data_IF_691546153502
#
_entry.id   IF_691546153502
#
_cell.length_a   1.000
_cell.length_b   1.000
_cell.length_c   1.000
_cell.angle_alpha   90.00
_cell.angle_beta   90.00
_cell.angle_gamma   90.00
#
_symmetry.space_group_name_H-M   'P 1'
#
loop_
_entity.id
_entity.type
_entity.pdbx_description
1 polymer ?
#
# COMPACT_ATOMS: atom_id res chain seq x y z
N UNK A 1 1.90 -13.13 -4.95
CA UNK A 1 3.31 -13.51 -5.28
C UNK A 1 3.11 -13.91 -3.56
N UNK A 2 3.71 -15.11 -3.51
CA UNK A 2 3.67 -16.46 -2.09
C UNK A 2 4.74 -17.14 -2.17
N UNK A 3 5.65 -16.29 -1.63
CA UNK A 3 7.10 -17.17 -1.46
C UNK A 3 7.25 -18.50 -0.51
N UNK A 4 6.11 -18.62 0.27
CA UNK A 4 5.94 -20.04 0.81
C UNK A 4 7.22 -20.27 1.65
N UNK A 5 7.21 -18.79 2.94
CA UNK A 5 8.27 -18.69 3.70
C UNK A 5 9.76 -18.91 3.22
N UNK A 6 10.43 -19.16 1.97
CA UNK A 6 11.86 -18.97 1.25
C UNK A 6 11.86 -17.52 1.02
N UNK A 7 13.22 -17.67 0.49
CA UNK A 7 13.89 -16.63 0.12
C UNK A 7 13.63 -16.41 -1.74
N UNK A 8 12.98 -15.34 -2.01
CA UNK A 8 12.40 -15.07 -3.36
C UNK A 8 13.40 -13.86 -4.27
N UNK A 9 13.72 -14.64 -5.61
CA UNK A 9 14.38 -13.01 -6.27
C UNK A 9 12.93 -12.91 -7.25
N UNK A 10 13.12 -11.70 -7.21
CA UNK A 10 12.26 -10.87 -8.27
C UNK A 10 13.23 -10.63 -9.62
N UNK A 11 12.35 -11.08 -10.42
CA UNK A 11 13.20 -10.65 -12.00
C UNK A 11 12.70 -10.51 -12.87
N UNK A 12 12.65 -9.67 -14.00
CA UNK A 12 11.79 -9.79 -15.22
C UNK A 12 12.55 -8.44 -15.92
N UNK A 13 11.86 -8.26 -17.25
CA UNK A 13 12.84 -7.35 -17.96
C UNK A 13 12.39 -5.66 -17.30
N UNK A 14 12.83 -4.85 -18.44
CA UNK A 14 12.66 -3.14 -17.54
C UNK A 14 11.46 -2.47 -17.82
N UNK A 15 10.66 -1.84 -16.84
CA UNK A 15 9.58 -1.71 -16.68
C UNK A 15 8.45 -2.53 -16.57
N UNK A 16 8.92 -3.81 -16.05
CA UNK A 16 7.76 -5.17 -15.97
C UNK A 16 7.54 -4.39 -14.29
N UNK A 17 7.53 -3.27 -13.73
CA UNK A 17 6.81 -3.39 -12.37
C UNK A 17 7.55 -3.99 -11.17
N UNK A 18 8.88 -4.02 -11.44
CA UNK A 18 9.68 -4.80 -10.36
C UNK A 18 9.73 -3.56 -9.29
N UNK A 19 10.15 -2.65 -9.58
CA UNK A 19 10.46 -1.45 -8.36
C UNK A 19 8.84 -0.96 -7.86
N UNK A 20 7.80 -0.88 -9.19
CA UNK A 20 6.75 -0.77 -8.32
C UNK A 20 6.19 -2.03 -7.07
N UNK A 21 5.97 -2.96 -7.68
CA UNK A 21 6.02 -4.07 -6.18
C UNK A 21 7.06 -4.08 -5.21
N UNK A 22 8.60 -3.73 -5.39
CA UNK A 22 9.05 -3.17 -3.98
C UNK A 22 8.43 -2.11 -3.23
N UNK A 23 8.10 -0.98 -4.12
CA UNK A 23 7.62 0.33 -3.49
C UNK A 23 6.10 0.09 -2.88
N UNK A 24 5.32 -1.03 -3.24
CA UNK A 24 3.66 -0.98 -2.67
C UNK A 24 4.50 -2.04 -1.48
N UNK A 25 5.21 -2.63 -1.28
CA UNK A 25 5.87 -3.39 0.33
C UNK A 25 6.45 -2.30 0.97
N UNK A 26 7.52 -1.25 0.81
CA UNK A 26 7.83 -0.42 1.62
C UNK A 26 6.85 0.47 2.13
N UNK A 27 5.50 0.64 0.96
CA UNK A 27 5.03 1.16 1.57
C UNK A 27 3.89 0.33 2.50
N UNK A 28 3.32 -0.62 2.63
CA UNK A 28 2.90 -1.81 3.62
C UNK A 28 3.65 -1.51 5.03
N UNK A 29 4.77 -1.82 4.72
CA UNK A 29 5.40 -2.08 5.85
C UNK A 29 6.01 -0.93 6.62
N UNK A 30 6.47 0.30 6.32
CA UNK A 30 7.07 1.18 6.36
C UNK A 30 5.83 2.77 6.11
N UNK A 31 5.11 2.85 6.66
CA UNK A 31 3.69 3.83 7.29
C UNK A 31 3.99 4.52 6.86
N UNK A 32 5.05 5.49 7.32
CA UNK A 32 5.81 6.69 8.31
C UNK A 32 6.10 7.58 6.65
N UNK A 33 5.58 8.30 5.65
CA UNK A 33 6.34 9.00 4.62
C UNK A 33 7.84 9.27 5.05
N UNK A 34 8.53 10.11 6.22
CA UNK A 34 9.51 10.25 6.42
C UNK A 34 10.35 9.48 6.40
N UNK A 35 10.02 8.31 6.97
CA UNK A 35 10.98 7.06 6.83
C UNK A 35 11.09 5.82 5.87
N UNK A 36 10.16 6.42 5.09
CA UNK A 36 9.95 5.80 3.47
C UNK A 36 10.86 6.19 2.31
N UNK A 37 11.63 5.87 2.26
CA UNK A 37 12.34 5.49 0.19
C UNK A 37 12.53 4.99 -0.67
N UNK A 38 10.61 5.40 -1.78
CA UNK A 38 10.87 4.79 -2.85
C UNK A 38 11.94 4.53 -3.85
N UNK A 39 12.75 3.92 -4.42
CA UNK A 39 13.52 3.26 -5.06
C UNK A 39 13.49 3.95 -6.49
N UNK A 40 14.71 5.23 -6.72
CA UNK A 40 14.43 5.69 -7.64
C UNK A 40 15.05 5.23 -9.43
N UNK A 41 13.90 5.34 -9.87
CA UNK A 41 14.71 4.65 -11.54
C UNK A 41 15.50 5.51 -11.76
N UNK A 42 16.54 4.89 -12.32
CA UNK A 42 18.21 5.04 -12.63
C UNK A 42 18.52 6.21 -13.39
N UNK A 43 18.30 7.28 -13.32
CA UNK A 43 19.63 8.51 -13.57
C UNK A 43 18.59 9.85 -14.72
N UNK A 44 17.41 10.01 -14.56
CA UNK A 44 16.57 10.81 -14.92
C UNK A 44 15.61 11.82 -14.13
N UNK A 45 15.16 11.19 -12.68
CA UNK A 45 14.18 11.60 -11.96
C UNK A 45 14.97 12.44 -10.51
N UNK A 46 15.02 13.58 -10.39
CA UNK A 46 15.21 14.24 -9.59
C UNK A 46 14.74 13.87 -8.44
N UNK A 47 15.47 14.31 -7.38
CA UNK A 47 15.10 13.55 -5.85
C UNK A 47 13.98 14.35 -5.14
N UNK A 48 13.14 13.33 -5.02
CA UNK A 48 11.81 13.84 -4.80
C UNK A 48 10.40 13.69 -5.96
N UNK A 49 10.80 13.23 -7.06
CA UNK A 49 10.18 12.85 -8.37
C UNK A 49 8.70 11.63 -7.75
N UNK A 50 9.59 10.32 -6.94
CA UNK A 50 8.49 9.62 -6.39
C UNK A 50 8.11 10.10 -5.45
N UNK A 51 6.59 10.49 -5.12
CA UNK A 51 6.13 10.68 -4.23
C UNK A 51 4.76 9.61 -4.15
N UNK A 52 4.20 9.71 -3.11
CA UNK A 52 2.89 8.81 -3.42
C UNK A 52 1.54 8.84 -3.90
N UNK A 53 1.57 10.14 -4.43
CA UNK A 53 0.67 10.41 -5.31
C UNK A 53 1.10 10.03 -6.73
N UNK A 54 2.08 10.25 -7.00
CA UNK A 54 2.77 9.58 -8.37
C UNK A 54 2.57 8.36 -8.22
N UNK A 55 2.91 7.18 -7.14
CA UNK A 55 2.80 5.61 -7.14
C UNK A 55 1.74 5.60 -7.69
N UNK A 56 0.25 6.45 -6.59
CA UNK A 56 -1.08 5.83 -6.78
C UNK A 56 -1.31 6.05 -7.82
N UNK A 57 -0.68 7.18 -9.00
CA UNK A 57 -1.32 8.14 -9.85
C UNK A 57 -0.94 6.78 -11.09
N UNK A 58 0.42 5.86 -10.86
CA UNK A 58 0.96 5.75 -11.52
C UNK A 58 1.94 6.35 -12.93
N UNK A 59 2.25 6.98 -12.36
CA UNK A 59 3.29 7.95 -13.17
C UNK A 59 4.51 7.43 -14.25
N UNK A 60 4.72 7.13 -15.65
CA UNK A 60 5.47 6.34 -15.65
C UNK A 60 6.02 6.72 -17.10
N UNK A 61 6.00 8.34 -17.29
CA UNK A 61 6.74 8.82 -18.87
C UNK A 61 6.64 10.63 -18.14
N UNK A 62 7.60 11.26 -19.26
CA UNK A 62 7.41 12.79 -19.22
C UNK A 62 7.37 12.75 -20.84
N UNK A 63 6.22 13.39 -21.54
CA UNK A 63 6.18 13.44 -22.58
C UNK A 63 6.23 15.19 -23.07
N UNK A 64 7.53 15.55 -24.03
CA UNK A 64 7.39 16.97 -24.47
C UNK A 64 6.86 17.19 -25.43
N UNK A 65 5.78 17.85 -25.85
CA UNK A 65 5.12 17.90 -27.08
C UNK A 65 5.96 18.73 -28.25
N UNK A 66 5.79 18.36 -29.68
CA UNK A 66 6.89 19.17 -30.24
C UNK A 66 6.02 20.50 -30.21
N UNK A 67 7.21 21.58 -30.61
CA UNK A 67 6.78 23.10 -29.84
C UNK A 67 6.09 23.10 -29.29
N UNK A 68 6.02 22.54 -27.87
CA UNK A 68 5.47 23.33 -26.19
C UNK A 68 7.10 23.32 -25.37
N UNK A 69 7.38 24.17 -24.79
CA UNK A 69 8.16 23.96 -23.85
C UNK A 69 8.20 23.46 -22.39
N UNK A 70 6.84 22.71 -22.42
CA UNK A 70 6.14 22.38 -21.11
C UNK A 70 6.38 20.81 -21.38
N UNK A 71 6.57 19.97 -20.26
CA UNK A 71 6.65 18.35 -20.34
C UNK A 71 5.28 18.06 -19.28
N UNK A 72 4.77 17.25 -20.16
CA UNK A 72 3.09 16.65 -19.15
C UNK A 72 4.20 15.43 -19.32
N UNK A 73 3.70 15.33 -17.63
CA UNK A 73 4.02 14.33 -16.82
C UNK A 73 2.84 12.35 -17.62
N UNK A 74 2.87 11.54 -18.06
CA UNK A 74 1.69 10.64 -18.15
C UNK A 74 2.13 9.97 -16.83
N UNK A 75 0.26 9.29 -16.51
CA UNK A 75 0.00 8.46 -15.77
C UNK A 75 -1.31 7.48 -16.09
N UNK A 76 -1.36 6.45 -15.51
CA UNK A 76 -1.41 5.46 -15.91
C UNK A 76 -3.03 5.63 -15.24
N UNK A 77 -3.46 6.34 -14.32
CA UNK A 77 -4.53 6.26 -13.60
C UNK A 77 -5.07 7.52 -13.32
N UNK A 78 -6.57 7.96 -13.27
CA UNK A 78 -6.90 9.28 -12.72
C UNK A 78 -7.25 9.72 -11.37
N UNK A 79 -7.76 10.70 -10.71
CA UNK A 79 -8.05 11.06 -9.15
C UNK A 79 -9.42 10.19 -8.69
N UNK A 80 -9.87 9.49 -9.80
CA UNK A 80 -11.23 8.55 -9.67
C UNK A 80 -10.87 7.11 -9.10
N UNK A 81 -9.49 7.34 -9.34
CA UNK A 81 -9.31 5.44 -8.83
C UNK A 81 -8.74 5.73 -7.66
N UNK A 82 -9.21 4.54 -7.09
CA UNK A 82 -8.76 3.65 -5.76
C UNK A 82 -7.37 2.79 -5.79
N UNK A 83 -6.85 2.64 -4.91
CA UNK A 83 -5.60 1.86 -4.63
C UNK A 83 -5.36 0.98 -3.68
N UNK A 84 -5.59 -0.35 -3.47
CA UNK A 84 -5.36 -1.29 -2.69
C UNK A 84 -3.35 -2.12 -2.36
N UNK A 85 -3.64 -1.92 -1.71
CA UNK A 85 -2.04 -2.86 -1.01
C UNK A 85 -2.34 -3.94 0.11
N UNK A 86 -2.19 -5.08 -0.07
CA UNK A 86 -2.18 -5.91 0.99
C UNK A 86 -1.13 -7.50 1.21
N UNK A 87 -0.96 -7.65 2.01
CA UNK A 87 -0.06 -8.64 2.35
C UNK A 87 -0.51 -9.78 3.35
N UNK A 88 -0.34 -11.00 3.38
CA UNK A 88 -1.05 -11.57 4.12
C UNK A 88 0.27 -12.44 4.94
N UNK A 89 0.53 -12.66 6.25
CA UNK A 89 1.23 -13.45 7.21
C UNK A 89 0.85 -14.55 7.65
N UNK A 90 1.37 -15.63 7.92
CA UNK A 90 0.81 -17.05 8.54
C UNK A 90 2.49 -17.29 8.96
N UNK A 91 2.15 -17.90 10.19
CA UNK A 91 3.24 -18.38 10.95
C UNK A 91 3.30 -19.75 11.31
N UNK A 92 4.21 -20.67 11.71
CA UNK A 92 4.09 -22.26 11.70
C UNK A 92 2.60 -22.76 12.44
N UNK A 93 1.89 -22.12 12.97
CA UNK A 93 0.83 -22.17 13.85
C UNK A 93 -0.74 -21.85 13.36
N UNK A 94 -0.42 -21.50 11.42
CA UNK A 94 -1.45 -21.14 10.91
C UNK A 94 -2.22 -20.13 11.22
N UNK A 95 -2.07 -19.36 12.20
CA UNK A 95 -1.96 -18.08 12.39
C UNK A 95 -2.00 -17.26 11.45
N UNK A 96 -3.07 -16.27 10.78
CA UNK A 96 -3.00 -15.36 9.92
C UNK A 96 -3.10 -14.13 10.34
N UNK A 97 -2.12 -13.06 9.42
CA UNK A 97 -2.63 -11.36 9.93
C UNK A 97 -2.13 -10.98 8.42
N UNK A 98 -3.16 -10.38 7.98
CA UNK A 98 -3.16 -9.46 6.53
C UNK A 98 -3.29 -7.87 7.19
N UNK A 99 -1.93 -7.30 6.57
CA UNK A 99 -2.22 -6.25 6.71
C UNK A 99 -2.72 -5.23 5.04
N UNK A 100 -3.48 -4.11 5.61
CA UNK A 100 -4.30 -3.64 3.97
C UNK A 100 -3.58 -2.29 4.72
N UNK A 101 -3.59 -1.22 3.70
CA UNK A 101 -3.65 0.25 2.91
C UNK A 101 -4.71 0.36 2.02
N UNK A 102 -5.70 1.35 1.62
CA UNK A 102 -6.48 1.78 0.52
C UNK A 102 -5.92 3.25 0.80
N UNK A 103 -6.08 4.04 -0.55
CA UNK A 103 -5.45 5.00 -1.18
C UNK A 103 -6.52 5.25 -1.77
N UNK A 104 -7.35 6.45 -1.87
CA UNK A 104 -7.80 7.16 -3.12
C UNK A 104 -7.91 8.74 -2.83
N UNK A 105 -8.36 9.37 -4.15
CA UNK A 105 -8.68 10.93 -4.08
C UNK A 105 -10.05 11.54 -3.60
N UNK A 106 -9.72 12.67 -2.70
CA UNK A 106 -11.07 13.01 -2.33
C UNK A 106 -10.57 14.39 -2.10
N UNK A 107 -10.99 14.87 -3.20
CA UNK A 107 -11.31 16.97 -2.74
C UNK A 107 -9.87 16.93 -3.33
N UNK A 108 -9.00 16.13 -4.91
CA UNK A 108 -8.28 16.22 -5.28
C UNK A 108 -6.83 15.99 -3.90
N UNK A 109 -7.45 15.61 -2.72
CA UNK A 109 -6.77 15.24 -1.66
C UNK A 109 -6.10 13.91 -1.35
N UNK A 110 -4.96 13.12 -1.83
CA UNK A 110 -4.68 11.96 -1.07
C UNK A 110 -5.41 11.45 0.37
N UNK A 111 -6.30 10.45 0.11
CA UNK A 111 -6.61 10.22 1.52
C UNK A 111 -6.06 8.76 1.82
N UNK A 112 -6.26 7.82 3.16
CA UNK A 112 -5.88 6.81 3.11
C UNK A 112 -6.24 6.47 4.44
N UNK A 113 -6.49 4.85 4.34
CA UNK A 113 -7.18 3.89 5.41
C UNK A 113 -6.25 2.63 5.62
N UNK A 114 -5.73 2.85 7.00
CA UNK A 114 -5.22 1.60 6.95
C UNK A 114 -5.25 0.67 7.80
N UNK A 115 -5.37 -0.48 7.53
CA UNK A 115 -6.11 -1.63 8.54
C UNK A 115 -5.48 -3.10 8.75
N UNK A 116 -5.92 -3.65 9.17
CA UNK A 116 -4.84 -4.77 9.87
C UNK A 116 -6.25 -6.10 10.15
N UNK A 117 -6.29 -7.30 9.51
CA UNK A 117 -7.22 -8.15 9.71
C UNK A 117 -6.16 -9.63 10.16
N UNK A 118 -6.94 -10.10 11.23
CA UNK A 118 -7.03 -11.40 11.56
C UNK A 118 -7.33 -12.81 10.88
N UNK A 119 -7.97 -12.26 9.23
CA UNK A 119 -8.03 -13.44 8.33
C UNK A 119 -7.59 -12.91 7.06
N UNK A 120 -7.78 -13.80 6.19
CA UNK A 120 -7.54 -13.59 5.09
C UNK A 120 -8.28 -12.89 4.01
N UNK A 121 -7.53 -11.48 3.90
CA UNK A 121 -8.49 -11.02 2.72
C UNK A 121 -8.50 -11.06 0.87
N UNK A 122 -9.33 -10.36 0.44
CA UNK A 122 -8.93 -10.63 -1.10
C UNK A 122 -9.05 -9.17 -2.02
N UNK A 123 -8.60 -8.58 -2.96
CA UNK A 123 -8.68 -7.84 -2.96
C UNK A 123 -10.38 -7.53 -4.01
N UNK A 124 -10.63 -8.52 -4.83
CA UNK A 124 -12.27 -8.38 -5.54
C UNK A 124 -12.81 -8.49 -4.52
N UNK A 125 -13.18 -9.42 -4.15
CA UNK A 125 -14.20 -9.98 -3.28
C UNK A 125 -14.33 -8.66 -1.59
N UNK A 126 -13.39 -8.57 -1.20
CA UNK A 126 -13.27 -7.65 0.11
C UNK A 126 -13.10 -5.91 -0.28
N UNK A 127 -12.83 -5.36 -1.33
CA UNK A 127 -12.33 -3.82 -2.17
C UNK A 127 -12.96 -3.67 -3.14
N UNK A 128 -13.72 -4.47 -3.94
CA UNK A 128 -14.17 -4.37 -5.21
C UNK A 128 -15.72 -3.34 -5.45
N UNK A 129 -15.97 -3.39 -4.21
CA UNK A 129 -16.79 -2.35 -4.42
C UNK A 129 -16.66 -1.17 -3.18
N UNK A 130 -15.46 -0.44 -3.49
CA UNK A 130 -15.01 0.54 -2.84
C UNK A 130 -16.09 2.00 -3.29
N UNK A 131 -16.25 2.60 -2.43
CA UNK A 131 -16.62 4.17 -2.53
C UNK A 131 -15.93 5.14 -1.71
N UNK A 132 -15.76 6.46 -1.98
CA UNK A 132 -15.03 7.44 -1.39
C UNK A 132 -15.59 7.58 -0.17
N UNK A 133 -17.25 7.49 0.07
CA UNK A 133 -17.33 8.03 1.11
C UNK A 133 -17.69 7.08 2.32
N UNK A 134 -16.74 5.81 1.78
CA UNK A 134 -16.55 5.03 3.27
C UNK A 134 -17.24 3.78 3.65
N UNK A 135 -18.25 3.54 3.06
CA UNK A 135 -19.31 2.52 3.11
C UNK A 135 -19.22 1.05 2.74
N UNK A 136 -17.76 0.91 2.18
CA UNK A 136 -16.81 -0.02 2.63
C UNK A 136 -16.21 -0.61 3.38
N UNK A 137 -15.75 0.49 4.00
CA UNK A 137 -15.28 -0.10 5.63
C UNK A 137 -16.70 -0.33 6.49
N UNK A 138 -18.09 0.38 6.28
CA UNK A 138 -18.97 -0.35 6.81
C UNK A 138 -18.97 -2.25 6.36
N UNK A 139 -18.90 -2.11 5.38
CA UNK A 139 -19.74 -3.34 4.50
C UNK A 139 -18.49 -4.50 5.25
N UNK A 140 -17.35 -4.05 4.95
CA UNK A 140 -16.06 -5.38 6.11
C UNK A 140 -16.27 -5.50 7.14
N UNK A 141 -16.73 -4.32 8.18
CA UNK A 141 -16.79 -4.42 9.27
C UNK A 141 -17.85 -5.48 9.92
N UNK A 142 -18.96 -4.85 9.24
CA UNK A 142 -19.92 -6.14 9.06
C UNK A 142 -20.24 -7.62 9.05
N UNK A 143 -19.08 -7.49 7.48
CA UNK A 143 -18.40 -8.97 6.99
C UNK A 143 -17.55 -9.71 7.63
N UNK A 144 -16.73 -8.64 8.80
CA UNK A 144 -15.69 -10.08 9.74
C UNK A 144 -15.96 -9.38 11.22
N UNK A 145 -16.60 -8.79 11.80
CA UNK A 145 -16.60 -8.53 13.37
C UNK A 145 -18.42 -8.35 13.59
N UNK A 146 -19.22 -8.65 12.78
CA UNK A 146 -20.62 -8.94 13.42
C UNK A 146 -20.32 -10.49 13.71
N UNK A 147 -21.12 -10.61 15.31
CA UNK A 147 -20.91 -11.90 16.45
C UNK A 147 -19.94 -11.97 16.39
N UNK A 148 -19.03 -11.21 16.09
CA UNK A 148 -17.63 -12.12 16.75
C UNK A 148 -17.35 -11.47 18.42
N UNK A 149 -16.57 -12.19 19.44
CA UNK A 149 -16.16 -11.71 20.71
C UNK A 149 -15.15 -10.63 20.56
N UNK A 150 -14.25 -11.57 19.38
CA UNK A 150 -12.71 -10.45 18.97
C UNK A 150 -12.82 -9.79 17.78
N UNK A 151 -12.45 -8.28 17.17
CA UNK A 151 -12.80 -8.02 15.88
C UNK A 151 -11.64 -9.14 15.29
N UNK A 152 -12.28 -9.48 14.09
CA UNK A 152 -11.43 -9.67 12.85
C UNK A 152 -10.82 -8.72 12.04
N UNK A 153 -11.04 -7.49 12.36
CA UNK A 153 -10.55 -6.51 11.31
C UNK A 153 -10.56 -5.41 11.73
N UNK A 154 -9.77 -4.75 11.56
CA UNK A 154 -9.30 -3.35 12.35
C UNK A 154 -9.19 -2.81 11.56
N UNK A 155 -9.82 -0.93 11.80
CA UNK A 155 -9.22 0.35 10.67
C UNK A 155 -8.57 0.74 11.61
N UNK A 156 -7.78 1.30 11.05
CA UNK A 156 -6.59 2.21 11.93
C UNK A 156 -6.23 3.86 11.49
N UNK A 157 -6.37 5.06 12.04
CA UNK A 157 -6.42 5.92 12.00
C UNK A 157 -4.74 6.85 12.10
N UNK A 158 -3.86 7.06 11.12
CA UNK A 158 -2.91 7.14 10.55
C UNK A 158 -1.79 6.15 10.52
N UNK A 159 -0.74 6.77 10.18
CA UNK A 159 0.47 6.01 9.69
C UNK A 159 1.03 5.37 10.92
N UNK A 160 1.44 6.37 12.32
CA UNK A 160 1.93 6.37 13.31
C UNK A 160 1.01 4.94 13.78
N UNK A 161 0.20 5.53 14.62
CA UNK A 161 -0.85 3.75 14.91
C UNK A 161 -0.91 2.57 14.39
N UNK A 162 -0.91 2.82 13.44
CA UNK A 162 -0.59 1.60 12.83
C UNK A 162 0.88 0.87 12.31
N UNK A 163 1.74 2.03 12.34
CA UNK A 163 3.15 1.30 12.37
C UNK A 163 3.03 0.95 14.05
N UNK A 164 2.70 1.28 14.88
CA UNK A 164 2.95 0.90 16.49
C UNK A 164 1.98 -0.79 16.64
N UNK A 165 0.81 -0.59 16.33
CA UNK A 165 0.25 -1.96 16.00
C UNK A 165 0.60 -2.91 15.29
N UNK A 166 1.56 -2.67 14.52
CA UNK A 166 2.24 -3.82 13.73
C UNK A 166 3.31 -4.14 14.63
N UNK A 167 4.04 -3.23 15.39
CA UNK A 167 5.17 -3.61 16.19
C UNK A 167 4.74 -4.76 17.57
N UNK A 168 3.75 -4.14 17.82
CA UNK A 168 2.79 -5.37 18.50
C UNK A 168 3.02 -6.59 18.15
N UNK A 169 2.32 -6.62 16.70
CA UNK A 169 1.75 -7.83 16.24
C UNK A 169 2.91 -8.65 16.26
N UNK A 170 4.14 -8.27 15.41
CA UNK A 170 5.50 -8.33 15.14
C UNK A 170 6.10 -9.36 16.36
N UNK A 171 5.86 -8.13 17.37
CA UNK A 171 6.64 -8.37 18.59
C UNK A 171 7.97 -7.29 18.37
N UNK A 172 8.00 -6.77 17.52
CA UNK A 172 9.10 -5.67 17.24
C UNK A 172 9.01 -5.00 18.62
N UNK A 173 10.43 -4.10 19.13
CA UNK A 173 10.64 -3.16 20.01
C UNK A 173 10.42 -1.97 20.09
N UNK A 174 10.58 -1.26 17.91
CA UNK A 174 10.85 0.03 17.80
C UNK A 174 10.09 -0.43 16.52
N UNK A 175 9.54 0.57 16.01
CA UNK A 175 8.95 0.87 14.88
C UNK A 175 9.83 1.22 13.87
N UNK A 176 11.32 2.09 14.41
CA UNK A 176 12.69 2.16 13.74
C UNK A 176 12.77 0.80 13.20
N UNK A 177 12.64 -0.77 13.48
CA UNK A 177 13.12 -1.76 13.41
C UNK A 177 12.83 -1.99 11.83
N UNK A 178 11.62 -1.51 11.19
CA UNK A 178 11.08 -1.48 9.91
C UNK A 178 11.73 -0.90 9.12
N UNK A 179 12.70 -0.01 9.19
CA UNK A 179 13.20 0.77 8.38
C UNK A 179 14.82 0.01 8.48
N UNK A 180 15.54 -0.56 9.10
CA UNK A 180 16.94 -1.47 8.87
C UNK A 180 16.97 -2.24 8.30
N UNK A 181 15.53 -2.84 7.45
CA UNK A 181 15.61 -3.94 5.71
C UNK A 181 15.88 -3.17 4.60
#
# INVERSE_FOLDING_TARGET
>A
INPKGNNSLLTGANASGKSTYIDALLTLIVPVKKDRFYNQSSGVEKKGDRTEETYVLGHYGNIQEEGKTSTSTQKLRDTNTYSVILASFSNADQKQITLFQVRWFSNNELRRQFGIAHVPLDVESDFGQFDSKGNWKKVLDKKYNSNVTKKKIEFIDGPTAYAERMADLFGMRSTKALTLF
#
